data_IF_245200975053
#
_entry.id   IF_245200975053
#
_cell.length_a   1.000
_cell.length_b   1.000
_cell.length_c   1.000
_cell.angle_alpha   90.00
_cell.angle_beta   90.00
_cell.angle_gamma   90.00
#
_symmetry.space_group_name_H-M   'P 1'
#
loop_
_entity.id
_entity.type
_entity.pdbx_description
1 polymer ?
#
# COMPACT_ATOMS: atom_id res chain seq x y z
N UNK A 1 20.32 14.64 12.97
CA UNK A 1 18.93 14.84 12.86
C UNK A 1 18.17 15.84 13.53
N UNK A 2 17.22 16.40 13.16
CA UNK A 2 16.33 17.09 13.38
C UNK A 2 15.14 16.84 14.76
N UNK A 3 14.73 15.51 14.23
CA UNK A 3 13.63 15.15 14.92
C UNK A 3 13.92 13.77 14.83
N UNK A 4 13.25 13.09 16.25
CA UNK A 4 13.35 11.24 16.03
C UNK A 4 11.78 11.00 16.93
N UNK A 5 10.72 10.28 16.74
CA UNK A 5 10.01 10.14 17.44
C UNK A 5 10.00 8.26 17.38
N UNK A 6 9.41 7.50 18.56
CA UNK A 6 9.29 6.38 18.60
C UNK A 6 7.38 6.38 18.60
N UNK A 7 6.62 5.48 17.57
CA UNK A 7 5.60 5.28 17.77
C UNK A 7 5.48 3.85 18.28
N UNK A 8 5.52 3.72 19.31
CA UNK A 8 5.77 2.25 20.38
C UNK A 8 5.37 1.80 21.10
N UNK A 9 4.28 1.48 21.67
CA UNK A 9 3.87 1.19 23.10
C UNK A 9 3.42 -1.18 23.03
N UNK A 10 2.49 -0.92 24.24
CA UNK A 10 2.36 -2.33 24.77
C UNK A 10 1.34 -3.23 22.73
N UNK A 11 0.63 -1.99 22.14
CA UNK A 11 -0.49 -2.60 21.74
C UNK A 11 -0.09 -1.87 20.39
N UNK A 12 0.78 -1.09 19.86
CA UNK A 12 0.87 -0.10 18.85
C UNK A 12 2.20 -0.43 18.65
N UNK A 13 2.80 -0.43 17.11
CA UNK A 13 4.21 -0.25 16.91
C UNK A 13 4.13 -0.34 15.19
N UNK A 14 5.21 0.87 14.95
CA UNK A 14 5.32 1.49 13.48
C UNK A 14 6.34 0.28 12.73
N UNK A 15 5.68 -0.05 11.59
CA UNK A 15 6.42 -0.70 10.88
C UNK A 15 6.52 -0.31 9.10
N UNK A 16 7.65 -0.46 8.25
CA UNK A 16 7.82 -0.93 7.15
C UNK A 16 8.19 0.73 6.23
N UNK A 17 7.03 1.49 6.52
CA UNK A 17 6.83 2.81 5.62
C UNK A 17 6.48 3.78 6.06
N UNK A 18 6.90 5.05 5.45
CA UNK A 18 6.28 6.34 5.52
C UNK A 18 5.99 7.14 4.05
N UNK A 19 5.14 8.48 4.88
CA UNK A 19 5.41 9.07 3.52
C UNK A 19 5.05 10.76 4.16
N UNK A 20 5.42 12.08 3.50
CA UNK A 20 5.06 13.09 3.99
C UNK A 20 4.02 13.38 3.57
N UNK A 21 2.42 14.40 4.57
CA UNK A 21 1.74 15.02 4.60
C UNK A 21 2.14 16.29 4.80
N UNK A 22 2.16 17.53 3.88
CA UNK A 22 2.93 18.35 4.36
C UNK A 22 4.25 18.49 4.94
N UNK A 23 3.96 19.45 6.36
CA UNK A 23 4.97 18.92 6.88
C UNK A 23 5.24 17.53 8.16
N UNK A 24 4.06 17.32 8.04
CA UNK A 24 3.62 16.37 9.21
C UNK A 24 4.05 14.91 8.19
N UNK A 25 4.15 13.66 9.17
CA UNK A 25 4.79 12.47 8.92
C UNK A 25 3.54 11.07 8.81
N UNK A 26 3.37 10.76 8.52
CA UNK A 26 1.96 9.73 7.88
C UNK A 26 3.08 8.41 7.55
N UNK A 27 2.71 7.31 8.41
CA UNK A 27 3.27 6.19 9.08
C UNK A 27 2.58 5.03 9.12
N UNK A 28 3.01 3.69 8.41
CA UNK A 28 2.21 2.69 8.91
C UNK A 28 2.23 2.18 10.37
N UNK A 29 1.59 1.10 11.17
CA UNK A 29 1.60 1.30 12.15
C UNK A 29 0.57 -0.30 12.39
N UNK A 30 0.99 -1.11 13.39
CA UNK A 30 0.73 -2.28 13.93
C UNK A 30 -0.62 -1.81 15.41
N UNK A 31 -1.75 -2.16 15.28
CA UNK A 31 -2.28 -2.52 16.40
C UNK A 31 -3.16 -3.92 16.43
N UNK A 32 -2.49 -4.29 17.95
CA UNK A 32 -2.84 -5.67 18.82
C UNK A 32 -4.26 -5.87 19.09
N UNK A 33 -5.23 -6.66 18.56
CA UNK A 33 -6.31 -7.24 18.96
C UNK A 33 -6.15 -8.69 19.56
N UNK A 34 -6.96 -8.78 20.64
CA UNK A 34 -6.92 -9.44 21.09
C UNK A 34 -7.89 -11.09 20.46
N UNK A 35 -7.93 -12.31 21.14
CA UNK A 35 -8.74 -13.45 20.69
C UNK A 35 -10.08 -12.99 21.01
N UNK A 36 -10.20 -12.04 21.81
CA UNK A 36 -11.64 -11.64 22.29
C UNK A 36 -12.33 -10.60 21.18
N UNK A 37 -11.62 -9.97 21.00
CA UNK A 37 -12.29 -8.59 19.81
C UNK A 37 -12.28 -9.31 18.50
N UNK A 38 -11.07 -10.65 18.30
CA UNK A 38 -11.24 -11.11 16.83
C UNK A 38 -12.25 -12.18 16.75
N UNK A 39 -12.77 -12.70 18.35
CA UNK A 39 -13.98 -13.39 17.94
C UNK A 39 -15.32 -12.04 17.83
N UNK A 40 -15.51 -11.26 18.81
CA UNK A 40 -16.28 -10.30 18.46
C UNK A 40 -16.76 -9.96 16.71
N UNK A 41 -15.38 -9.48 16.15
CA UNK A 41 -15.46 -9.36 15.20
C UNK A 41 -15.98 -10.60 14.43
N UNK A 42 -15.72 -11.28 14.57
CA UNK A 42 -16.33 -13.06 13.39
C UNK A 42 -15.52 -13.48 12.48
N UNK A 43 -14.24 -13.13 13.20
CA UNK A 43 -13.18 -13.91 12.94
C UNK A 43 -13.01 -15.46 12.65
N UNK A 44 -12.80 -16.37 11.54
CA UNK A 44 -12.89 -17.70 12.06
C UNK A 44 -11.70 -18.64 12.39
N UNK A 45 -10.96 -18.24 11.91
CA UNK A 45 -9.60 -18.76 12.56
C UNK A 45 -8.86 -18.83 14.15
N UNK A 46 -9.25 -19.70 14.97
CA UNK A 46 -8.41 -19.25 16.29
C UNK A 46 -7.12 -18.88 16.40
N UNK A 47 -7.38 -17.51 16.63
CA UNK A 47 -5.73 -16.74 17.07
C UNK A 47 -5.91 -16.29 18.25
N UNK A 48 -4.33 -16.53 18.66
CA UNK A 48 -4.43 -15.27 20.38
C UNK A 48 -4.84 -14.09 19.64
N UNK A 49 -3.71 -13.58 18.98
CA UNK A 49 -3.68 -11.99 18.57
C UNK A 49 -3.97 -12.25 17.38
N UNK A 50 -4.22 -10.86 16.80
CA UNK A 50 -3.94 -10.18 15.39
C UNK A 50 -3.49 -8.63 15.83
N UNK A 51 -2.28 -8.07 14.46
CA UNK A 51 -2.00 -7.35 14.24
C UNK A 51 -2.42 -6.59 12.92
N UNK A 52 -3.69 -5.77 13.05
CA UNK A 52 -4.19 -5.34 11.80
C UNK A 52 -3.18 -4.26 11.78
N UNK A 53 -3.72 -3.27 10.56
CA UNK A 53 -2.72 -2.08 9.87
C UNK A 53 -3.52 -0.76 10.40
N UNK A 54 -2.66 -0.14 11.20
CA UNK A 54 -3.60 1.12 11.31
C UNK A 54 -2.46 2.51 10.65
N UNK A 55 -3.43 3.30 10.08
CA UNK A 55 -1.92 4.62 9.77
C UNK A 55 -1.94 6.00 10.74
N UNK A 56 -1.28 6.58 10.87
CA UNK A 56 -1.05 7.75 12.02
C UNK A 56 -0.15 8.72 11.42
N UNK A 57 -1.10 9.93 11.40
CA UNK A 57 0.04 11.07 11.24
C UNK A 57 0.10 11.95 11.94
N UNK A 58 1.62 12.22 11.90
CA UNK A 58 2.20 12.52 12.94
C UNK A 58 2.77 14.05 12.73
N UNK A 59 2.42 15.29 13.97
CA UNK A 59 2.65 16.47 13.69
C UNK A 59 3.85 16.88 14.66
N UNK A 60 4.97 17.38 14.39
CA UNK A 60 6.39 17.42 15.58
C UNK A 60 5.63 18.75 16.38
N UNK A 61 6.46 18.24 17.72
CA UNK A 61 5.68 19.62 18.61
C UNK A 61 6.59 20.36 18.75
N UNK A 62 7.88 20.42 18.28
CA UNK A 62 9.00 21.24 18.28
C UNK A 62 9.53 20.68 19.42
N UNK A 63 9.73 20.28 20.11
CA UNK A 63 10.45 19.50 21.50
C UNK A 63 10.74 18.29 21.67
N UNK A 64 11.24 17.59 20.67
CA UNK A 64 11.42 16.50 20.15
C UNK A 64 10.10 15.61 20.31
N UNK A 65 9.12 15.49 21.13
CA UNK A 65 7.55 14.56 20.78
C UNK A 65 6.76 15.15 19.39
N UNK A 66 5.93 14.59 19.51
CA UNK A 66 4.71 14.36 18.19
C UNK A 66 2.88 14.27 19.00
N UNK A 67 2.14 14.87 17.98
CA UNK A 67 0.89 14.94 18.64
C UNK A 67 0.45 14.12 17.03
N UNK A 68 -0.37 13.31 17.45
CA UNK A 68 -1.44 12.93 16.58
C UNK A 68 -2.22 13.36 15.98
N UNK A 69 -2.59 13.72 14.51
CA UNK A 69 -3.13 14.86 14.27
C UNK A 69 -4.33 14.19 13.34
N UNK A 70 -4.35 13.02 12.78
CA UNK A 70 -5.10 12.02 11.81
C UNK A 70 -4.84 10.66 11.58
N UNK A 71 -5.85 9.77 11.69
CA UNK A 71 -5.49 8.02 12.11
C UNK A 71 -6.61 8.06 11.21
N UNK A 72 -6.29 6.46 11.44
CA UNK A 72 -7.33 5.17 9.92
C UNK A 72 -7.03 4.30 10.77
N UNK A 73 -7.66 3.29 10.95
CA UNK A 73 -7.88 1.92 11.20
C UNK A 73 -8.30 0.37 10.14
N UNK A 74 -7.87 -0.22 10.03
CA UNK A 74 -8.19 -0.70 9.08
C UNK A 74 -9.84 -1.65 9.68
N UNK A 75 -9.30 -1.89 10.86
CA UNK A 75 -10.21 -2.56 11.88
C UNK A 75 -11.29 -2.33 11.61
N UNK A 76 -12.14 -0.66 12.01
CA UNK A 76 -13.06 -0.21 11.70
C UNK A 76 -14.03 -0.29 10.47
N UNK A 77 -12.91 -0.84 9.25
CA UNK A 77 -13.52 -1.12 7.93
C UNK A 77 -13.88 -2.52 7.45
N UNK A 78 -13.76 -3.53 9.04
CA UNK A 78 -13.70 -5.10 8.25
C UNK A 78 -15.51 -5.42 8.54
N UNK A 79 -15.79 -6.49 7.10
CA UNK A 79 -16.72 -7.54 7.65
C UNK A 79 -16.80 -8.57 7.52
N UNK A 80 -18.16 -9.28 7.14
CA UNK A 80 -17.67 -10.53 7.59
C UNK A 80 -19.02 -11.33 7.01
N UNK A 81 -19.29 -12.40 6.00
CA UNK A 81 -20.51 -13.09 5.96
C UNK A 81 -20.91 -14.25 6.91
N UNK A 82 -20.43 -14.61 7.73
CA UNK A 82 -19.87 -16.11 8.37
C UNK A 82 -21.19 -16.04 9.72
N UNK A 83 -21.48 -15.16 10.38
CA UNK A 83 -22.03 -14.79 11.60
C UNK A 83 -23.09 -13.95 11.63
N UNK A 84 -24.24 -13.65 11.37
CA UNK A 84 -25.15 -12.68 11.59
C UNK A 84 -25.45 -12.45 12.73
N UNK A 85 -24.68 -13.25 13.84
CA UNK A 85 -25.09 -12.31 15.25
C UNK A 85 -23.95 -11.54 15.33
N UNK A 86 -23.25 -10.93 14.51
CA UNK A 86 -21.81 -9.77 15.05
C UNK A 86 -22.28 -8.83 14.29
N UNK A 87 -21.54 -7.58 15.09
CA UNK A 87 -21.78 -6.18 14.49
C UNK A 87 -21.32 -6.16 13.31
N UNK A 88 -20.56 -6.37 12.20
CA UNK A 88 -19.72 -6.37 11.08
C UNK A 88 -20.61 -7.13 10.29
N UNK A 89 -21.55 -8.01 10.50
CA UNK A 89 -22.12 -9.15 9.38
C UNK A 89 -22.39 -8.26 8.43
N UNK A 90 -22.47 -9.01 7.29
CA UNK A 90 -22.77 -8.16 5.75
C UNK A 90 -23.78 -10.04 4.66
N UNK A 91 -24.28 -9.52 4.06
CA UNK A 91 -25.28 -10.89 3.69
C UNK A 91 -24.19 -10.89 2.64
N UNK A 92 -23.46 -10.62 2.05
CA UNK A 92 -22.81 -11.01 0.51
C UNK A 92 -21.47 -9.80 0.82
N UNK A 93 -20.23 -10.97 0.70
CA UNK A 93 -18.86 -9.36 0.71
C UNK A 93 -18.44 -9.05 -0.45
N UNK A 94 -19.26 -9.41 -1.51
CA UNK A 94 -19.06 -9.07 -3.17
C UNK A 94 -20.19 -8.01 -3.33
N UNK A 95 -20.67 -7.92 -1.90
CA UNK A 95 -22.11 -6.49 -2.30
C UNK A 95 -21.49 -4.99 -1.46
N UNK A 96 -20.06 -5.44 -0.43
CA UNK A 96 -19.18 -4.17 0.11
C UNK A 96 -17.98 -4.37 -0.14
N UNK A 97 -17.85 -4.10 -1.45
CA UNK A 97 -16.17 -4.56 -1.73
C UNK A 97 -15.63 -2.80 -1.33
N UNK A 98 -15.73 -1.67 -0.19
CA UNK A 98 -15.27 -1.21 0.03
C UNK A 98 -14.89 -1.62 1.64
N UNK A 99 -15.48 -2.25 2.08
CA UNK A 99 -15.16 -3.05 3.54
C UNK A 99 -13.82 -4.37 2.79
N UNK A 100 -13.45 -4.63 4.22
CA UNK A 100 -12.40 -5.31 4.10
C UNK A 100 -12.98 -6.98 5.16
N UNK A 101 -13.16 -8.18 4.07
CA UNK A 101 -12.96 -9.39 4.41
C UNK A 101 -12.13 -9.92 5.81
N UNK A 102 -12.91 -9.73 6.80
CA UNK A 102 -11.68 -10.37 8.28
C UNK A 102 -11.34 -11.65 7.79
N UNK A 103 -11.94 -12.41 6.85
CA UNK A 103 -11.50 -13.86 6.83
C UNK A 103 -11.36 -13.95 5.82
N UNK A 104 -10.82 -12.92 4.34
CA UNK A 104 -10.53 -13.57 3.32
C UNK A 104 -8.76 -13.79 3.32
N UNK A 105 -8.54 -13.74 4.32
CA UNK A 105 -6.88 -14.37 4.69
C UNK A 105 -6.40 -15.52 5.62
N UNK A 106 -6.64 -16.73 4.86
CA UNK A 106 -6.52 -17.73 5.63
C UNK A 106 -5.32 -17.96 6.73
N UNK A 107 -4.60 -17.26 7.12
CA UNK A 107 -3.37 -16.73 7.86
C UNK A 107 -3.18 -16.35 9.37
N UNK A 108 -2.85 -17.59 9.80
CA UNK A 108 -2.06 -17.53 11.14
C UNK A 108 -2.49 -16.19 12.11
N UNK A 109 -1.33 -16.06 13.00
CA UNK A 109 -1.24 -15.43 14.34
C UNK A 109 -0.68 -13.92 13.70
N UNK A 110 -1.13 -13.07 14.41
CA UNK A 110 -0.09 -11.52 14.76
C UNK A 110 -0.27 -11.17 13.02
N UNK A 111 0.44 -11.03 12.06
CA UNK A 111 0.34 -10.27 11.13
C UNK A 111 -0.16 -10.91 10.04
N UNK A 112 -1.31 -10.28 10.05
CA UNK A 112 -2.30 -11.04 9.05
C UNK A 112 -2.84 -10.09 8.07
N UNK A 113 -2.41 -8.88 7.51
CA UNK A 113 -2.55 -7.96 6.27
C UNK A 113 -1.16 -7.50 5.74
N UNK A 114 0.04 -7.57 6.77
CA UNK A 114 1.24 -6.87 6.16
C UNK A 114 1.27 -5.71 5.45
N UNK A 115 0.72 -4.53 5.56
CA UNK A 115 1.15 -3.21 4.62
C UNK A 115 2.29 -3.10 4.83
N UNK A 116 3.23 -2.45 3.21
CA UNK A 116 4.15 -2.98 2.60
C UNK A 116 5.17 -1.47 2.29
N UNK A 117 4.12 -0.77 1.64
CA UNK A 117 4.28 0.77 1.52
C UNK A 117 3.00 1.33 1.49
N UNK A 118 3.16 3.03 1.54
CA UNK A 118 2.02 3.90 1.78
C UNK A 118 2.39 5.29 1.21
N UNK A 119 1.47 5.77 0.74
CA UNK A 119 2.02 7.15 -0.42
C UNK A 119 0.43 8.25 -0.09
N UNK A 120 0.80 9.23 0.13
CA UNK A 120 0.28 10.42 -0.30
C UNK A 120 -0.25 11.00 -1.30
N UNK A 121 -1.33 11.34 -2.10
CA UNK A 121 -1.83 12.41 -3.05
C UNK A 121 -2.17 13.87 -2.99
N UNK A 122 -1.59 14.65 -2.97
CA UNK A 122 -1.62 16.08 -2.16
C UNK A 122 -2.98 16.38 -2.71
N UNK A 123 -2.84 16.35 -4.12
CA UNK A 123 -4.13 16.98 -5.44
C UNK A 123 -5.69 15.93 -5.24
N UNK A 124 -5.81 14.79 -4.75
CA UNK A 124 -6.78 14.35 -4.28
C UNK A 124 -7.27 14.01 -2.84
N UNK A 125 -5.77 14.67 -2.39
CA UNK A 125 -6.27 14.04 -0.98
C UNK A 125 -6.67 12.99 -0.36
N UNK A 126 -6.15 12.09 -0.89
CA UNK A 126 -5.99 10.44 -0.88
C UNK A 126 -4.75 9.82 -0.36
N UNK A 127 -4.65 8.49 0.38
CA UNK A 127 -3.90 7.66 0.64
C UNK A 127 -3.76 6.13 0.18
N UNK A 128 -2.61 6.10 -0.64
CA UNK A 128 -2.52 4.55 -1.52
C UNK A 128 -1.54 3.82 -0.56
N UNK A 129 -2.03 2.86 -0.47
CA UNK A 129 -1.31 1.50 0.18
C UNK A 129 -1.30 0.23 -0.34
N UNK A 130 0.11 -0.86 -0.26
CA UNK A 130 -0.39 -2.00 -0.77
C UNK A 130 -0.13 -3.66 0.61
N UNK A 131 -0.78 -4.00 0.48
CA UNK A 131 -0.60 -5.00 1.37
C UNK A 131 -0.06 -6.44 0.65
N UNK A 132 1.08 -7.05 1.03
CA UNK A 132 1.12 -8.35 0.82
C UNK A 132 0.67 -9.32 0.72
N UNK A 133 0.26 -9.83 1.90
CA UNK A 133 -0.72 -10.92 2.02
C UNK A 133 -1.88 -11.25 1.30
N UNK A 134 -2.71 -9.77 1.28
CA UNK A 134 -4.11 -9.78 0.36
C UNK A 134 -3.40 -9.45 -0.99
N UNK A 135 -2.21 -9.29 -1.46
CA UNK A 135 -1.80 -8.91 -2.64
C UNK A 135 -2.57 -8.44 -3.76
N UNK A 136 -3.11 -7.40 -2.83
CA UNK A 136 -3.76 -5.91 -3.17
C UNK A 136 -3.21 -4.60 -3.01
N UNK A 137 -3.72 -3.71 -3.34
CA UNK A 137 -3.27 -1.98 -3.65
C UNK A 137 -4.65 -1.84 -2.68
N UNK A 138 -4.90 -0.44 -2.11
CA UNK A 138 -5.96 0.52 -1.87
C UNK A 138 -5.78 1.69 -1.93
N UNK A 139 -6.99 2.82 -2.02
CA UNK A 139 -6.85 3.91 -1.80
C UNK A 139 -8.12 4.34 -0.68
N UNK A 140 -8.08 5.21 0.45
CA UNK A 140 -8.70 5.83 1.35
C UNK A 140 -8.82 6.88 1.41
N UNK A 141 -9.39 7.96 1.51
CA UNK A 141 -9.94 9.43 1.44
C UNK A 141 -9.20 9.82 2.86
N UNK A 142 -8.10 10.53 2.85
CA UNK A 142 -7.45 11.59 3.64
C UNK A 142 -7.75 12.61 4.43
N UNK A 143 -9.42 13.30 3.45
CA UNK A 143 -9.72 14.51 3.68
C UNK A 143 -10.66 14.73 5.02
N UNK A 144 -11.01 12.89 5.73
CA UNK A 144 -11.55 12.65 6.15
C UNK A 144 -10.86 13.78 8.25
N UNK A 145 -11.63 14.11 9.09
CA UNK A 145 -11.14 14.17 10.45
C UNK A 145 -10.91 12.44 10.77
N UNK A 146 -10.38 12.74 12.12
CA UNK A 146 -10.33 10.85 12.69
C UNK A 146 -11.43 10.39 13.11
N UNK A 147 -12.52 11.34 12.80
CA UNK A 147 -13.74 10.70 13.59
C UNK A 147 -14.59 9.95 12.39
N UNK A 148 -14.51 10.80 11.54
CA UNK A 148 -15.32 10.63 9.89
C UNK A 148 -14.31 9.27 9.10
N UNK A 149 -12.75 9.30 9.52
CA UNK A 149 -11.89 7.87 8.97
C UNK A 149 -12.33 6.50 10.03
N UNK A 150 -13.07 6.88 11.04
CA UNK A 150 -13.74 5.82 11.86
C UNK A 150 -14.87 5.20 11.42
N UNK A 151 -15.06 6.03 10.54
CA UNK A 151 -16.78 5.36 9.97
C UNK A 151 -16.65 5.40 8.66
N UNK A 152 -18.72 5.64 8.43
CA UNK A 152 -18.76 5.01 7.05
C UNK A 152 -19.13 6.09 6.22
N UNK A 153 -19.03 7.00 6.29
CA UNK A 153 -19.41 8.89 6.50
C UNK A 153 -18.45 9.66 5.85
N UNK A 154 -18.19 10.61 5.42
CA UNK A 154 -17.49 12.06 6.22
C UNK A 154 -16.56 12.08 4.02
N UNK A 155 -15.63 13.12 4.65
CA UNK A 155 -14.56 13.19 3.53
C UNK A 155 -15.07 13.94 2.29
N UNK A 156 -14.36 14.12 2.00
CA UNK A 156 -14.52 14.53 0.24
C UNK A 156 -15.08 13.20 -0.48
N UNK A 157 -15.17 11.94 -0.10
CA UNK A 157 -15.81 10.66 -0.69
C UNK A 157 -17.00 10.94 -0.08
N UNK A 158 -17.33 10.99 0.71
CA UNK A 158 -18.38 10.86 1.37
C UNK A 158 -18.44 9.63 2.02
N UNK A 159 -17.52 8.80 1.53
CA UNK A 159 -17.31 7.24 2.31
C UNK A 159 -16.57 7.32 4.08
N UNK A 160 -16.15 7.98 4.34
CA UNK A 160 -15.62 8.47 5.69
C UNK A 160 -14.19 7.50 5.33
N UNK A 161 -13.85 6.54 5.77
CA UNK A 161 -12.22 5.96 6.17
C UNK A 161 -12.67 4.67 5.06
N UNK A 162 -13.85 4.32 4.25
CA UNK A 162 -13.98 2.90 3.48
C UNK A 162 -12.92 2.94 2.56
N UNK A 163 -12.76 1.83 1.45
CA UNK A 163 -11.87 1.76 1.06
C UNK A 163 -12.52 2.28 -0.46
N UNK A 164 -12.11 3.78 -1.23
CA UNK A 164 -12.63 3.85 -2.00
C UNK A 164 -12.26 3.17 -3.26
N UNK A 165 -11.41 2.67 -3.62
CA UNK A 165 -10.48 1.51 -4.46
C UNK A 165 -9.68 0.46 -4.28
N UNK A 166 -9.90 -0.48 -5.12
CA UNK A 166 -8.87 -2.02 -4.72
C UNK A 166 -8.23 -2.40 -6.13
N UNK A 167 -7.26 -2.94 -5.99
CA UNK A 167 -6.82 -3.38 -7.22
C UNK A 167 -5.93 -4.38 -6.89
N UNK A 168 -5.89 -5.97 -7.91
CA UNK A 168 -4.72 -6.92 -7.57
C UNK A 168 -5.68 -8.34 -7.17
N UNK A 169 -6.29 -8.36 -6.37
CA UNK A 169 -7.00 -9.94 -6.53
C UNK A 169 -8.53 -9.89 -5.41
N UNK A 170 -9.14 -9.43 -7.17
CA UNK A 170 -10.73 -9.42 -6.67
C UNK A 170 -11.73 -10.65 -5.84
N UNK A 171 -11.29 -11.84 -5.99
CA UNK A 171 -11.37 -12.63 -4.63
C UNK A 171 -11.10 -12.61 -3.26
N UNK A 172 -10.86 -11.53 -3.01
CA UNK A 172 -10.53 -11.09 -1.82
C UNK A 172 -12.11 -10.58 -1.16
N UNK A 173 -12.62 -9.74 -2.21
CA UNK A 173 -14.21 -9.55 -1.92
C UNK A 173 -15.27 -10.10 -2.72
N UNK A 174 -14.70 -11.21 -3.01
CA UNK A 174 -15.65 -12.18 -3.54
C UNK A 174 -16.27 -12.39 -4.76
N UNK A 175 -15.67 -11.23 -5.78
CA UNK A 175 -16.06 -11.06 -6.99
C UNK A 175 -14.65 -11.66 -8.30
N UNK A 176 -15.24 -12.19 -8.83
CA UNK A 176 -14.34 -12.88 -10.28
C UNK A 176 -13.47 -11.75 -10.85
N UNK A 177 -12.52 -11.66 -11.22
CA UNK A 177 -11.79 -10.76 -11.91
C UNK A 177 -10.26 -11.48 -12.22
N UNK A 178 -9.87 -10.46 -13.85
CA UNK A 178 -8.98 -11.01 -14.34
C UNK A 178 -7.49 -9.93 -13.67
N UNK A 179 -7.88 -9.32 -12.93
CA UNK A 179 -7.12 -8.50 -12.48
C UNK A 179 -5.83 -9.00 -11.21
N UNK A 180 -4.90 -10.05 -11.20
CA UNK A 180 -4.31 -10.81 -10.32
C UNK A 180 -2.72 -10.54 -9.88
N UNK A 181 -2.78 -9.77 -8.50
CA UNK A 181 -1.34 -10.18 -8.60
C UNK A 181 -1.26 -11.45 -7.69
N UNK A 182 0.14 -12.88 -7.86
CA UNK A 182 -0.30 -13.27 -8.02
C UNK A 182 0.72 -13.92 -6.79
N UNK A 183 1.14 -13.04 -6.04
CA UNK A 183 1.97 -13.44 -4.81
C UNK A 183 2.77 -11.94 -4.92
N UNK A 184 2.45 -11.37 -3.48
CA UNK A 184 3.33 -10.33 -3.05
C UNK A 184 3.55 -9.01 -3.95
N UNK A 185 3.12 -7.66 -3.37
CA UNK A 185 3.08 -6.37 -4.13
C UNK A 185 4.14 -5.49 -2.94
N UNK A 186 4.49 -4.75 -3.07
CA UNK A 186 4.91 -3.73 -2.07
C UNK A 186 5.33 -2.28 -3.11
N UNK A 187 5.34 -1.12 -2.27
CA UNK A 187 5.44 -0.17 -2.73
C UNK A 187 4.33 0.71 -3.65
N UNK A 188 3.10 0.78 -3.35
CA UNK A 188 2.30 1.08 -4.10
C UNK A 188 2.64 2.82 -4.07
N UNK A 189 2.58 3.49 -5.24
CA UNK A 189 2.61 5.01 -5.41
C UNK A 189 1.73 5.94 -6.11
N UNK A 190 1.91 6.85 -6.21
CA UNK A 190 1.31 7.69 -7.55
C UNK A 190 2.86 8.30 -8.12
N UNK A 191 2.19 7.74 -8.98
CA UNK A 191 3.33 8.78 -10.25
C UNK A 191 2.74 9.77 -10.63
N UNK A 192 3.43 11.26 -10.03
CA UNK A 192 3.75 12.22 -9.86
C UNK A 192 3.19 13.01 -11.19
N UNK A 193 1.89 13.53 -11.41
CA UNK A 193 1.78 14.17 -12.62
C UNK A 193 2.19 15.58 -12.74
N UNK A 194 3.51 15.72 -13.12
CA UNK A 194 3.96 16.66 -13.47
C UNK A 194 4.24 16.87 -15.20
N UNK A 195 3.59 16.29 -16.07
CA UNK A 195 3.89 15.84 -17.48
C UNK A 195 5.00 15.12 -17.64
N UNK A 196 5.44 13.93 -16.77
CA UNK A 196 5.71 12.81 -16.94
C UNK A 196 4.97 11.50 -17.67
N UNK A 197 5.93 10.49 -18.22
CA UNK A 197 4.66 9.99 -18.51
C UNK A 197 4.20 8.99 -17.44
N UNK A 198 2.62 8.77 -17.57
CA UNK A 198 1.71 8.01 -17.33
C UNK A 198 1.79 9.01 -15.48
N UNK A 199 1.75 10.12 -15.73
CA UNK A 199 1.10 11.02 -14.53
C UNK A 199 -0.14 10.84 -14.10
N UNK A 200 -0.34 10.92 -12.18
CA UNK A 200 -1.24 10.40 -11.97
C UNK A 200 -2.16 8.80 -11.91
N UNK A 201 -1.07 8.07 -12.44
CA UNK A 201 -1.34 6.89 -12.75
C UNK A 201 -1.03 5.88 -11.07
N UNK A 202 -1.09 4.74 -10.67
CA UNK A 202 -0.90 4.27 -9.15
C UNK A 202 0.58 3.46 -10.11
N UNK A 203 1.59 3.39 -9.44
CA UNK A 203 2.72 2.52 -9.78
C UNK A 203 3.04 1.59 -8.69
N UNK A 204 3.30 0.61 -8.78
CA UNK A 204 3.78 -0.89 -8.01
C UNK A 204 4.95 -1.74 -7.94
N UNK A 205 5.52 -2.12 -7.16
CA UNK A 205 6.32 -3.19 -7.33
C UNK A 205 5.52 -4.55 -6.99
N UNK A 206 5.79 -4.98 -8.57
CA UNK A 206 4.83 -6.29 -8.29
C UNK A 206 5.54 -7.72 -8.51
N UNK A 207 6.18 -8.45 -7.06
CA UNK A 207 7.27 -9.32 -6.90
C UNK A 207 6.97 -10.74 -7.82
N UNK A 208 6.26 -10.80 -8.44
CA UNK A 208 5.52 -11.81 -8.95
C UNK A 208 5.10 -11.64 -11.04
N UNK A 209 5.03 -10.54 -10.91
CA UNK A 209 4.44 -10.15 -12.25
C UNK A 209 4.43 -10.62 -13.17
N UNK A 210 5.57 -11.12 -13.78
CA UNK A 210 5.70 -12.12 -14.79
C UNK A 210 5.86 -13.16 -14.16
N UNK A 211 5.33 -13.85 -13.38
CA UNK A 211 5.16 -15.15 -12.68
C UNK A 211 6.66 -15.52 -11.39
N UNK A 212 6.09 -16.39 -10.91
CA UNK A 212 7.17 -17.03 -9.56
C UNK A 212 7.25 -19.08 -10.18
N UNK A 213 8.56 -19.22 -9.88
CA UNK A 213 8.91 -20.63 -9.45
C UNK A 213 9.22 -20.90 -8.70
N UNK A 214 8.59 -21.87 -7.82
CA UNK A 214 9.33 -22.43 -6.58
C UNK A 214 8.12 -21.84 -5.33
N UNK A 215 8.52 -21.92 -4.38
CA UNK A 215 7.93 -21.31 -2.82
C UNK A 215 9.03 -21.18 -1.58
N UNK A 216 9.08 -20.06 -0.20
CA UNK A 216 9.12 -19.90 0.27
C UNK A 216 10.45 -19.16 0.19
N UNK A 217 11.58 -18.95 0.60
CA UNK A 217 12.88 -18.51 0.54
C UNK A 217 13.28 -18.59 -0.60
N UNK A 218 13.21 -19.91 -1.46
CA UNK A 218 13.81 -20.32 -2.78
C UNK A 218 13.00 -20.21 -3.39
N UNK A 219 12.01 -18.82 -4.13
CA UNK A 219 11.48 -19.08 -5.20
C UNK A 219 12.22 -17.80 -5.94
N UNK A 220 11.93 -18.34 -7.05
CA UNK A 220 12.54 -17.41 -8.09
C UNK A 220 11.77 -16.33 -8.78
N UNK A 221 11.54 -15.51 -8.84
CA UNK A 221 10.33 -14.00 -8.81
C UNK A 221 10.96 -13.82 -10.17
N UNK A 222 9.69 -13.43 -11.41
CA UNK A 222 10.17 -12.36 -12.28
C UNK A 222 9.16 -11.28 -12.09
N UNK A 223 9.88 -10.14 -11.69
CA UNK A 223 9.51 -8.76 -10.83
C UNK A 223 8.73 -8.12 -12.17
N UNK A 224 7.98 -7.49 -12.18
CA UNK A 224 7.46 -6.29 -12.55
C UNK A 224 7.48 -4.86 -11.93
N UNK A 225 7.63 -3.57 -12.76
CA UNK A 225 6.89 -2.67 -12.27
C UNK A 225 5.51 -2.39 -13.23
N UNK A 226 5.04 -2.16 -12.28
CA UNK A 226 3.40 -2.08 -13.05
C UNK A 226 2.71 -0.66 -12.62
N UNK A 227 2.38 -0.10 -14.17
CA UNK A 227 1.33 1.17 -14.19
C UNK A 227 0.19 0.99 -13.91
N UNK A 228 -0.93 1.59 -12.68
CA UNK A 228 -2.41 1.95 -12.97
C UNK A 228 -3.06 2.79 -13.28
N UNK A 229 -3.38 2.81 -14.15
CA UNK A 229 -4.55 3.86 -14.71
C UNK A 229 -5.79 3.57 -14.00
N UNK A 230 -6.01 4.57 -12.80
CA UNK A 230 -7.16 4.53 -12.17
C UNK A 230 -8.53 4.69 -13.24
N UNK A 231 -9.48 4.31 -12.56
CA UNK A 231 -10.86 5.26 -12.98
C UNK A 231 -11.65 6.09 -12.39
N UNK A 232 -10.36 7.22 -12.25
CA UNK A 232 -10.84 8.03 -11.45
C UNK A 232 -11.83 9.65 -11.99
N UNK A 233 -13.00 9.59 -10.83
CA UNK A 233 -13.76 10.69 -11.57
C UNK A 233 -14.16 12.48 -10.75
N UNK A 234 -13.68 12.84 -11.19
CA UNK A 234 -13.15 14.01 -10.42
C UNK A 234 -14.68 14.93 -10.57
N UNK A 235 -15.67 14.63 -11.21
CA UNK A 235 -17.11 15.45 -10.92
C UNK A 235 -17.72 14.60 -10.19
N UNK A 236 -17.74 13.24 -9.38
CA UNK A 236 -18.20 12.87 -8.54
C UNK A 236 -17.16 12.21 -7.35
N UNK A 237 -15.84 12.50 -7.35
CA UNK A 237 -14.99 12.21 -6.46
C UNK A 237 -15.08 10.96 -5.73
N UNK A 238 -15.20 10.02 -7.00
CA UNK A 238 -14.78 8.39 -7.05
C UNK A 238 -14.30 7.86 -8.06
N UNK A 239 -14.09 6.21 -7.97
CA UNK A 239 -13.51 5.58 -8.74
C UNK A 239 -14.65 4.60 -9.21
N UNK A 240 -14.48 4.92 -10.31
CA UNK A 240 -16.37 4.57 -11.40
C UNK A 240 -16.18 3.18 -11.16
N UNK A 241 -17.16 2.22 -10.77
CA UNK A 241 -17.10 0.80 -10.22
C UNK A 241 -18.91 -0.07 -11.20
N UNK A 242 -18.96 -0.72 -12.04
CA UNK A 242 -20.22 -1.57 -12.24
C UNK A 242 -19.95 -2.35 -11.04
N UNK A 243 -21.58 -2.10 -10.38
CA UNK A 243 -22.10 -3.21 -9.26
C UNK A 243 -22.04 -4.59 -9.91
N UNK A 244 -21.25 -5.39 -8.62
CA UNK A 244 -21.10 -6.85 -9.12
C UNK A 244 -19.81 -7.18 -9.99
N UNK A 245 -19.04 -6.04 -10.88
CA UNK A 245 -17.75 -6.54 -10.82
C UNK A 245 -16.54 -5.79 -9.92
N UNK A 246 -15.23 -6.48 -10.75
CA UNK A 246 -14.13 -6.07 -9.96
C UNK A 246 -13.69 -4.57 -10.46
N UNK A 247 -13.29 -3.59 -9.41
CA UNK A 247 -12.88 -2.58 -10.19
C UNK A 247 -11.84 -2.78 -11.27
N UNK A 248 -11.59 -1.33 -12.12
CA UNK A 248 -11.24 -1.45 -13.57
C UNK A 248 -9.60 -1.05 -13.21
N UNK A 249 -8.82 -0.94 -13.82
CA UNK A 249 -8.62 -1.79 -15.38
C UNK A 249 -8.69 -3.49 -15.01
N UNK A 250 -8.79 -4.34 -15.95
CA UNK A 250 -9.05 -5.36 -15.87
C UNK A 250 -7.29 -5.98 -15.69
N UNK A 251 -6.55 -5.57 -16.11
CA UNK A 251 -4.82 -5.72 -16.03
C UNK A 251 -4.26 -4.62 -15.47
N UNK A 252 -3.15 -3.98 -15.42
CA UNK A 252 -2.05 -2.90 -15.61
C UNK A 252 -2.50 -2.54 -17.19
N UNK A 253 -2.32 -1.39 -17.13
CA UNK A 253 -2.05 -0.27 -18.08
C UNK A 253 -0.84 -0.60 -18.63
N UNK A 254 0.27 -0.59 -17.80
CA UNK A 254 1.82 -0.14 -18.31
C UNK A 254 2.38 -1.37 -17.40
N UNK A 255 3.57 -2.25 -18.04
CA UNK A 255 4.78 -2.92 -17.45
C UNK A 255 5.98 -2.50 -17.98
N UNK A 256 6.94 -2.88 -16.95
CA UNK A 256 8.27 -3.04 -17.38
C UNK A 256 8.64 -4.50 -16.68
N UNK A 257 8.82 -5.42 -17.01
CA UNK A 257 9.52 -6.81 -16.80
C UNK A 257 11.54 -6.62 -16.06
N UNK A 258 11.51 -6.64 -14.82
CA UNK A 258 12.95 -6.38 -14.31
C UNK A 258 14.26 -7.41 -14.61
N UNK A 259 14.44 -6.73 -15.74
CA UNK A 259 15.15 -7.46 -16.45
C UNK A 259 16.69 -7.84 -15.49
N UNK A 260 17.30 -6.72 -15.00
CA UNK A 260 18.26 -6.60 -14.37
C UNK A 260 18.32 -7.29 -12.58
N UNK A 261 17.42 -7.45 -12.17
CA UNK A 261 17.17 -8.04 -10.90
C UNK A 261 15.24 -8.03 -10.80
N UNK A 262 15.18 -9.22 -9.85
CA UNK A 262 13.84 -9.47 -9.44
C UNK A 262 13.74 -9.71 -7.74
N UNK A 263 12.82 -10.25 -7.06
CA UNK A 263 12.61 -10.00 -5.64
C UNK A 263 11.25 -10.54 -5.69
N UNK A 264 11.61 -11.72 -4.63
CA UNK A 264 10.15 -12.44 -4.21
C UNK A 264 9.43 -11.63 -3.15
N UNK A 265 10.17 -10.22 -2.71
CA UNK A 265 9.50 -9.60 -1.49
C UNK A 265 10.06 -8.48 -1.50
N UNK A 266 10.12 -7.00 -0.06
CA UNK A 266 10.15 -5.87 -0.30
C UNK A 266 10.30 -5.47 -1.79
N UNK A 267 11.41 -4.41 -1.98
CA UNK A 267 11.75 -3.58 -3.34
C UNK A 267 10.56 -2.27 -3.27
N UNK A 268 11.23 -1.27 -3.90
CA UNK A 268 10.87 -0.30 -4.45
C UNK A 268 10.88 -0.24 -5.74
N UNK A 269 10.32 1.10 -6.34
CA UNK A 269 10.23 1.76 -7.51
C UNK A 269 9.62 3.05 -7.53
N UNK A 270 10.43 3.82 -8.49
CA UNK A 270 10.25 5.36 -8.35
C UNK A 270 10.20 5.53 -10.49
N UNK A 271 9.34 6.84 -10.50
CA UNK A 271 9.35 6.82 -11.92
C UNK A 271 9.65 8.05 -12.15
N UNK A 272 11.30 8.52 -12.45
CA UNK A 272 12.18 10.13 -12.46
C UNK A 272 10.92 10.76 -13.56
N UNK A 273 11.75 12.13 -13.33
CA UNK A 273 10.68 13.61 -13.96
C UNK A 273 10.90 13.11 -15.72
N UNK A 274 12.12 12.63 -16.05
CA UNK A 274 12.44 12.39 -17.45
C UNK A 274 11.89 10.76 -17.71
N UNK A 275 10.68 10.19 -17.39
CA UNK A 275 10.02 9.13 -17.54
C UNK A 275 10.92 7.59 -17.27
N UNK A 276 12.08 7.10 -16.76
CA UNK A 276 12.86 6.55 -16.86
C UNK A 276 12.18 5.87 -15.17
N UNK A 277 12.68 4.82 -15.45
CA UNK A 277 12.15 3.88 -13.79
C UNK A 277 13.23 3.54 -13.23
N UNK A 278 13.21 4.13 -11.66
CA UNK A 278 14.14 3.68 -10.63
C UNK A 278 13.98 2.12 -10.19
N UNK A 279 14.53 1.36 -10.18
CA UNK A 279 14.00 0.24 -9.30
C UNK A 279 14.97 -0.67 -8.39
N UNK A 280 14.51 -0.86 -6.96
CA UNK A 280 15.50 -1.42 -6.14
C UNK A 280 14.70 -2.83 -5.94
N UNK A 281 15.83 -3.77 -6.42
CA UNK A 281 14.85 -4.86 -6.15
C UNK A 281 15.82 -5.75 -4.73
N UNK A 282 15.06 -5.84 -4.02
CA UNK A 282 15.89 -6.33 -2.33
C UNK A 282 15.82 -7.43 -2.60
N UNK A 283 17.50 -8.20 -2.46
CA UNK A 283 17.96 -9.52 -2.16
C UNK A 283 16.97 -9.93 -1.06
N UNK A 284 15.93 -9.66 0.08
CA UNK A 284 15.29 -10.08 0.70
C UNK A 284 15.90 -10.38 1.83
N UNK A 285 15.97 -11.05 3.06
CA UNK A 285 16.23 -11.13 4.30
C UNK A 285 17.57 -11.90 4.25
N UNK A 286 18.88 -10.53 4.00
CA UNK A 286 19.71 -10.60 4.17
C UNK A 286 20.75 -11.36 2.91
N UNK A 287 19.88 -11.23 1.59
CA UNK A 287 20.34 -11.64 0.22
C UNK A 287 20.24 -10.26 -0.15
N UNK A 288 21.92 -10.69 -1.42
CA UNK A 288 22.20 -9.48 -2.43
C UNK A 288 20.98 -8.56 -2.96
N UNK A 289 20.69 -7.61 -2.73
CA UNK A 289 19.80 -7.10 -3.73
C UNK A 289 20.75 -5.87 -5.32
N UNK A 290 19.55 -5.55 -5.49
CA UNK A 290 20.29 -4.54 -6.46
C UNK A 290 19.48 -3.40 -6.97
N UNK A 291 20.16 -2.45 -7.57
CA UNK A 291 19.63 -0.81 -7.83
C UNK A 291 20.09 -0.85 -9.14
N UNK A 292 18.71 -0.18 -10.29
CA UNK A 292 19.32 0.22 -11.18
C UNK A 292 18.30 1.63 -12.05
N UNK A 293 18.23 1.97 -12.63
CA UNK A 293 17.53 3.19 -14.16
C UNK A 293 17.48 2.33 -15.02
N UNK A 294 16.56 2.50 -16.08
CA UNK A 294 15.94 1.88 -17.42
C UNK A 294 15.46 3.14 -17.83
N UNK A 295 15.37 3.19 -19.64
CA UNK A 295 14.39 4.37 -20.08
C UNK A 295 13.12 4.10 -20.29
N UNK A 296 12.16 4.28 -20.74
CA UNK A 296 11.42 4.24 -21.22
C UNK A 296 10.63 2.90 -22.17
N UNK A 297 11.79 2.42 -23.00
CA UNK A 297 11.82 0.92 -23.56
C UNK A 297 13.01 -0.07 -22.93
N UNK A 298 13.58 -0.05 -21.44
CA UNK A 298 13.71 -1.10 -21.03
C UNK A 298 15.81 -1.21 -20.81
N UNK A 299 15.95 0.09 -21.73
CA UNK A 299 17.26 -0.01 -21.77
C UNK A 299 18.14 0.42 -20.41
N UNK A 300 19.02 0.02 -20.20
CA UNK A 300 19.93 0.03 -18.70
C UNK A 300 20.50 1.86 -19.01
N UNK A 301 20.35 2.59 -18.12
CA UNK A 301 21.18 4.08 -17.93
C UNK A 301 21.71 4.12 -16.72
N UNK A 302 21.61 3.38 -15.98
CA UNK A 302 22.06 3.72 -14.83
C UNK A 302 22.40 1.98 -13.77
N UNK A 303 23.22 1.88 -13.22
CA UNK A 303 24.17 0.70 -12.83
C UNK A 303 23.82 -0.52 -13.76
N UNK A 304 23.42 -1.59 -13.07
CA UNK A 304 23.09 -2.13 -12.05
C UNK A 304 24.37 -2.14 -10.69
N UNK A 305 23.75 -1.19 -9.66
CA UNK A 305 24.64 -1.43 -8.76
C UNK A 305 24.07 -2.27 -7.50
N UNK A 306 24.91 -3.26 -6.99
CA UNK A 306 24.67 -4.27 -6.05
C UNK A 306 24.78 -3.87 -4.43
N UNK A 307 23.23 -3.55 -4.13
CA UNK A 307 23.15 -3.34 -2.61
C UNK A 307 21.93 -3.87 -2.09
N UNK A 308 21.99 -4.18 -0.48
CA UNK A 308 21.07 -5.30 -0.20
C UNK A 308 20.19 -3.32 0.46
N UNK A 309 19.04 -3.29 0.02
CA UNK A 309 17.70 -2.68 1.07
C UNK A 309 16.70 -3.00 0.81
N UNK A 310 16.09 -2.83 1.45
CA UNK A 310 14.36 -3.38 1.85
C UNK A 310 14.14 -2.82 1.09
N UNK A 311 14.29 -1.41 1.32
CA UNK A 311 13.23 0.06 0.18
C UNK A 311 14.72 0.72 -0.31
N UNK A 312 14.60 1.54 -1.36
CA UNK A 312 15.64 2.63 -1.98
C UNK A 312 14.98 3.18 -2.58
N UNK A 313 14.91 4.93 -2.61
CA UNK A 313 14.86 5.39 -3.61
C UNK A 313 15.73 6.36 -4.29
N UNK A 314 15.28 7.24 -5.40
CA UNK A 314 17.02 7.91 -5.87
C UNK A 314 15.86 9.13 -5.98
N UNK A 315 16.46 9.90 -5.60
CA UNK A 315 16.24 11.68 -5.34
C UNK A 315 16.54 12.27 -6.42
N UNK A 316 16.02 13.12 -7.17
CA UNK A 316 16.43 14.01 -8.55
C UNK A 316 17.57 15.15 -7.72
N UNK A 317 18.54 15.73 -8.38
CA UNK A 317 19.60 16.92 -8.08
C UNK A 317 19.04 18.08 -7.00
N UNK A 318 17.51 18.40 -7.85
CA UNK A 318 16.61 19.41 -7.25
C UNK A 318 15.75 19.30 -6.33
N UNK A 319 15.95 18.00 -5.65
CA UNK A 319 15.03 17.86 -4.77
C UNK A 319 15.19 18.75 -3.50
N UNK A 320 14.50 19.23 -2.79
CA UNK A 320 14.91 19.99 -1.66
C UNK A 320 15.56 19.89 -1.06
N UNK A 321 15.60 18.33 0.28
CA UNK A 321 16.75 17.24 0.95
C UNK A 321 18.08 17.66 0.45
N UNK A 322 18.20 16.88 -1.17
CA UNK A 322 19.53 17.17 -2.18
C UNK A 322 20.61 18.37 -2.22
N UNK A 323 19.59 19.47 -2.12
CA UNK A 323 19.81 20.77 -2.19
C UNK A 323 20.40 21.20 -0.98
N UNK A 324 19.48 20.93 -0.14
CA UNK A 324 20.15 21.50 1.67
C UNK A 324 21.24 20.73 1.50
N UNK A 325 21.60 19.78 1.19
CA UNK A 325 23.02 18.83 1.57
C UNK A 325 23.94 19.74 0.54
N UNK A 326 23.96 20.17 -0.62
CA UNK A 326 25.35 20.71 -1.27
C UNK A 326 25.41 22.19 -0.81
N UNK A 327 24.54 22.60 0.41
CA UNK A 327 25.07 23.97 1.04
C UNK A 327 25.98 23.96 2.33
N UNK A 328 26.06 22.32 2.71
CA UNK A 328 27.53 22.48 3.72
C UNK A 328 28.29 21.95 3.35
#
# INVERSE_FOLDING_TARGET
IVWSFDYADNDHVSHHDLTLVGDNVLLTAYEKKSSAELNAAGFNNASSEMWPTHFVELEADGNGGATIVWEWHIWDHMCQDTDPSKPNYVVNISDNPELIDINMLSGGSGDWFHVNGVDYNEDLDQIVFSSRFASEIYIIDHSTTSSEAASHTGGNSGMGGDILYRWGNPSNYGILGTQVIESAVHDARWIEDDGRPNGGFLQIFNNCGAGCTGGGPNAVANSTVDGIETPWDSATNSYLRTAGQAFTPSSYTTRYECGFGSASGQSASDRMSNGNIYINASGGQGGAGVMYEVDSIGNLVWGPYNASSPKGFRYECDYPGIKALESY
#
